data_IF_912056667191
#
_entry.id   IF_912056667191
#
_cell.length_a   1.000
_cell.length_b   1.000
_cell.length_c   1.000
_cell.angle_alpha   90.00
_cell.angle_beta   90.00
_cell.angle_gamma   90.00
#
_symmetry.space_group_name_H-M   'P 1'
#
loop_
_entity.id
_entity.type
_entity.pdbx_description
1 polymer ?
#
# COMPACT_ATOMS: atom_id res chain seq x y z
N UNK A 1 46.36 92.36 -28.15
CA UNK A 1 46.68 90.89 -28.23
C UNK A 1 45.51 90.23 -27.21
N UNK A 2 44.82 89.61 -27.90
CA UNK A 2 43.61 88.31 -27.51
C UNK A 2 44.25 87.76 -25.95
N UNK A 3 43.78 87.36 -24.54
CA UNK A 3 43.25 86.30 -24.63
C UNK A 3 42.19 86.36 -22.96
N UNK A 4 40.77 86.35 -23.58
CA UNK A 4 40.31 85.12 -22.88
C UNK A 4 39.53 85.04 -21.70
N UNK A 5 38.27 85.09 -21.27
CA UNK A 5 37.67 84.63 -20.21
C UNK A 5 37.08 83.12 -20.27
N UNK A 6 37.95 82.10 -19.21
CA UNK A 6 36.76 81.14 -18.90
C UNK A 6 36.04 81.04 -17.89
N UNK A 7 34.85 81.35 -18.06
CA UNK A 7 33.91 80.58 -16.51
C UNK A 7 33.55 79.01 -16.67
N UNK A 8 34.18 78.71 -15.70
CA UNK A 8 33.42 77.36 -15.37
C UNK A 8 32.16 76.87 -15.00
N UNK A 9 31.58 75.86 -15.75
CA UNK A 9 30.63 75.08 -14.91
C UNK A 9 30.12 74.02 -15.58
N UNK A 10 30.45 72.51 -15.35
CA UNK A 10 29.61 71.25 -15.75
C UNK A 10 30.34 70.57 -14.86
N UNK A 11 30.46 70.04 -13.33
CA UNK A 11 30.91 69.04 -12.98
C UNK A 11 29.67 68.74 -12.06
N UNK A 12 28.45 69.00 -12.38
CA UNK A 12 27.50 68.42 -11.48
C UNK A 12 26.46 67.12 -12.04
N UNK A 13 26.72 66.71 -13.22
CA UNK A 13 25.71 66.14 -14.01
C UNK A 13 26.12 64.38 -13.64
N UNK A 14 27.09 63.98 -13.79
CA UNK A 14 27.90 62.71 -13.73
C UNK A 14 27.24 61.87 -12.27
N UNK A 15 27.32 62.44 -11.07
CA UNK A 15 27.39 61.84 -9.97
C UNK A 15 25.51 61.49 -9.72
N UNK A 16 24.85 61.49 -10.23
CA UNK A 16 23.19 60.81 -10.11
C UNK A 16 22.86 59.86 -10.83
N UNK A 17 23.56 59.60 -12.39
CA UNK A 17 22.74 58.52 -13.35
C UNK A 17 23.42 57.10 -12.42
N UNK A 18 24.43 56.69 -11.48
CA UNK A 18 25.41 55.72 -11.04
C UNK A 18 24.09 55.25 -10.14
N UNK A 19 23.74 55.38 -9.54
CA UNK A 19 22.43 55.09 -8.29
C UNK A 19 21.39 54.52 -8.86
N UNK A 20 21.04 54.59 -10.52
CA UNK A 20 20.23 53.65 -10.63
C UNK A 20 20.28 52.51 -11.49
N UNK A 21 21.44 52.23 -11.56
CA UNK A 21 21.79 50.64 -12.18
C UNK A 21 21.90 49.28 -11.11
N UNK A 22 21.70 49.35 -10.20
CA UNK A 22 22.08 48.52 -9.34
C UNK A 22 20.89 47.59 -8.71
N UNK A 23 20.08 47.32 -9.06
CA UNK A 23 19.51 46.27 -8.98
C UNK A 23 18.58 44.85 -10.09
N UNK A 24 19.63 44.27 -10.85
CA UNK A 24 18.91 42.98 -11.33
C UNK A 24 18.06 42.48 -10.62
N UNK A 25 16.72 42.57 -10.63
CA UNK A 25 15.78 41.83 -9.56
C UNK A 25 15.78 39.99 -9.68
N UNK A 26 16.50 39.87 -8.76
CA UNK A 26 16.72 38.46 -8.53
C UNK A 26 15.27 37.71 -8.04
N UNK A 27 14.58 38.04 -9.29
CA UNK A 27 13.10 36.70 -8.97
C UNK A 27 13.63 35.25 -9.42
N UNK A 28 14.33 34.92 -8.70
CA UNK A 28 14.80 33.54 -9.17
C UNK A 28 13.49 32.69 -8.47
N UNK A 29 12.39 32.60 -9.18
CA UNK A 29 11.20 31.48 -8.41
C UNK A 29 11.94 30.78 -8.44
N UNK A 30 12.08 30.06 -6.86
CA UNK A 30 12.36 29.40 -6.44
C UNK A 30 10.86 28.10 -6.55
N UNK A 31 10.48 27.75 -7.90
CA UNK A 31 10.00 26.75 -8.03
C UNK A 31 10.22 25.48 -7.73
N UNK A 32 10.38 25.29 -6.07
CA UNK A 32 10.45 24.05 -5.44
C UNK A 32 9.95 23.18 -5.96
N UNK A 33 10.50 22.34 -6.67
CA UNK A 33 9.49 21.30 -7.47
C UNK A 33 9.26 20.29 -5.84
N UNK A 34 8.49 20.74 -5.97
CA UNK A 34 7.80 19.50 -4.45
C UNK A 34 7.92 18.12 -4.99
N UNK A 35 8.70 17.42 -4.81
CA UNK A 35 8.60 15.87 -5.11
C UNK A 35 8.14 15.50 -3.53
N UNK A 36 6.70 15.02 -4.10
CA UNK A 36 6.12 14.32 -3.31
C UNK A 36 6.75 13.22 -3.38
N UNK A 37 7.92 12.92 -2.49
CA UNK A 37 7.99 11.72 -2.10
C UNK A 37 7.19 11.09 -1.93
N UNK A 38 5.85 10.20 -2.65
CA UNK A 38 5.26 8.99 -2.37
C UNK A 38 5.97 8.22 -1.59
N UNK A 39 5.86 7.81 -0.43
CA UNK A 39 6.44 6.81 0.71
C UNK A 39 5.82 5.83 -0.41
N UNK A 40 6.48 4.96 -0.60
CA UNK A 40 6.30 3.69 -0.74
C UNK A 40 5.63 3.13 0.09
N UNK A 41 4.85 3.25 0.60
CA UNK A 41 4.11 1.97 1.58
C UNK A 41 3.81 0.77 1.50
N UNK A 42 4.96 -0.33 1.63
CA UNK A 42 4.19 -1.33 1.34
C UNK A 42 3.33 -1.86 1.91
N UNK A 43 2.14 -1.53 1.35
CA UNK A 43 0.95 -1.65 2.47
C UNK A 43 0.38 -3.21 1.62
N UNK A 44 1.73 -3.71 0.80
CA UNK A 44 0.72 -5.32 0.69
C UNK A 44 2.29 -6.16 0.45
N UNK A 45 2.18 -7.31 0.95
CA UNK A 45 3.53 -8.45 1.01
C UNK A 45 2.49 -9.68 -0.10
N UNK A 46 3.71 -10.72 -0.35
CA UNK A 46 3.16 -12.03 -1.14
C UNK A 46 4.32 -12.95 -0.68
N UNK A 47 3.90 -13.78 -0.36
CA UNK A 47 4.79 -15.28 -0.48
C UNK A 47 3.81 -16.43 -1.07
N UNK A 48 4.90 -16.95 -1.88
CA UNK A 48 3.94 -18.08 -2.49
C UNK A 48 4.68 -19.72 -1.72
N UNK A 49 4.07 -20.83 -1.55
CA UNK A 49 4.20 -21.57 -1.08
C UNK A 49 3.80 -22.66 -1.50
N UNK A 50 4.76 -23.58 -1.65
CA UNK A 50 4.10 -24.86 -1.88
C UNK A 50 3.65 -26.18 -0.44
N UNK A 51 2.34 -26.76 -0.69
CA UNK A 51 1.96 -27.63 0.03
C UNK A 51 2.01 -28.62 -0.27
N UNK A 52 2.57 -29.76 0.14
CA UNK A 52 2.89 -30.98 -0.31
C UNK A 52 1.78 -32.47 -0.26
N UNK A 53 1.58 -33.17 -0.79
CA UNK A 53 0.86 -34.07 -0.87
C UNK A 53 0.91 -34.50 1.18
N UNK A 54 1.96 -34.86 1.43
CA UNK A 54 2.29 -35.37 3.06
C UNK A 54 1.41 -34.41 3.72
N UNK A 55 1.58 -32.62 3.66
CA UNK A 55 1.13 -31.93 4.51
C UNK A 55 -0.48 -32.04 4.69
N UNK A 56 -1.21 -32.37 3.77
CA UNK A 56 -2.77 -32.76 4.47
C UNK A 56 -2.72 -33.83 5.10
N UNK A 57 -3.38 -33.38 6.85
CA UNK A 57 -4.04 -34.01 7.49
C UNK A 57 -5.27 -34.54 7.74
N UNK A 58 -5.73 -35.18 8.08
CA UNK A 58 -7.21 -35.40 8.61
C UNK A 58 -7.26 -36.13 10.01
N UNK A 59 -8.40 -35.44 10.81
CA UNK A 59 -8.65 -35.87 12.11
C UNK A 59 -10.28 -36.46 11.91
N UNK A 60 -10.79 -36.75 10.75
CA UNK A 60 -12.46 -37.08 10.80
C UNK A 60 -12.19 -38.33 9.64
N UNK A 61 -11.66 -39.36 9.63
CA UNK A 61 -11.16 -40.36 8.70
C UNK A 61 -11.43 -39.72 7.11
N UNK A 62 -11.13 -39.08 6.90
CA UNK A 62 -10.58 -38.21 5.54
C UNK A 62 -12.09 -37.62 4.65
N UNK A 63 -13.04 -36.91 5.48
CA UNK A 63 -14.34 -36.20 5.48
C UNK A 63 -13.77 -35.01 4.95
N UNK A 64 -12.54 -34.76 6.05
CA UNK A 64 -11.83 -33.39 5.26
C UNK A 64 -10.59 -33.59 5.73
N UNK A 65 -9.87 -32.19 5.12
CA UNK A 65 -8.21 -32.34 5.54
C UNK A 65 -7.85 -30.54 5.78
N UNK A 66 -6.96 -30.97 5.94
CA UNK A 66 -6.11 -29.27 6.25
C UNK A 66 -4.83 -29.18 5.89
N UNK A 67 -4.24 -28.27 5.55
CA UNK A 67 -2.91 -28.00 5.55
C UNK A 67 -2.30 -26.61 6.15
N UNK A 68 -1.52 -26.86 6.95
CA UNK A 68 -0.88 -25.60 7.67
C UNK A 68 0.34 -24.71 7.06
N UNK A 69 0.50 -23.44 6.68
CA UNK A 69 1.86 -23.13 6.27
C UNK A 69 2.21 -21.84 7.34
N UNK A 70 3.15 -22.29 7.39
CA UNK A 70 3.65 -20.75 8.89
C UNK A 70 3.94 -19.99 8.21
N UNK A 71 3.36 -19.02 8.59
CA UNK A 71 3.55 -17.25 7.99
C UNK A 71 3.93 -16.31 8.66
N UNK A 72 5.27 -16.27 9.20
CA UNK A 72 5.73 -15.54 10.54
C UNK A 72 5.34 -13.94 10.25
N UNK A 73 5.58 -13.56 9.21
CA UNK A 73 5.28 -12.29 8.70
C UNK A 73 3.88 -11.75 8.54
N UNK A 74 2.95 -12.75 9.28
CA UNK A 74 1.57 -12.57 9.19
C UNK A 74 1.76 -12.21 10.82
N UNK A 75 1.83 -11.33 11.56
CA UNK A 75 1.96 -10.32 12.92
C UNK A 75 0.27 -10.66 13.29
N UNK A 76 -0.05 -9.75 14.55
CA UNK A 76 -1.16 -9.42 14.85
C UNK A 76 -1.55 -8.37 14.64
N UNK A 77 -0.68 -7.17 13.86
CA UNK A 77 -1.45 -5.54 13.52
C UNK A 77 -1.87 -6.47 12.06
N UNK A 78 -1.72 -7.17 11.29
CA UNK A 78 -2.30 -7.90 9.72
C UNK A 78 -3.49 -8.35 10.41
N UNK A 79 -3.14 -9.51 11.25
CA UNK A 79 -4.40 -10.39 11.73
C UNK A 79 -5.39 -9.36 12.24
N UNK A 80 -5.30 -8.28 12.94
CA UNK A 80 -6.74 -7.93 13.36
C UNK A 80 -7.07 -6.42 12.89
N UNK A 81 -6.43 -6.18 11.67
CA UNK A 81 -6.70 -4.33 11.47
C UNK A 81 -6.47 -4.66 9.97
N UNK A 82 -5.83 -5.97 9.34
CA UNK A 82 -5.42 -5.99 8.00
C UNK A 82 -6.18 -6.76 7.17
N UNK A 83 -5.48 -7.71 6.29
CA UNK A 83 -6.29 -8.79 5.66
C UNK A 83 -5.60 -9.95 4.74
N UNK A 84 -5.88 -11.01 5.01
CA UNK A 84 -5.17 -11.81 4.70
C UNK A 84 -5.82 -12.73 3.25
N UNK A 85 -5.45 -12.33 1.76
CA UNK A 85 -6.09 -12.91 0.64
C UNK A 85 -5.17 -14.52 0.42
N UNK A 86 -5.93 -15.57 0.26
CA UNK A 86 -5.02 -16.54 -0.37
C UNK A 86 -5.87 -17.41 -1.35
N UNK A 87 -5.16 -17.55 -1.97
CA UNK A 87 -4.88 -18.19 -3.73
C UNK A 87 -4.75 -19.36 -3.63
N UNK A 88 -4.84 -20.63 -4.51
CA UNK A 88 -4.40 -21.85 -4.71
C UNK A 88 -4.79 -22.09 -6.15
N UNK A 89 -3.18 -22.91 -6.77
CA UNK A 89 -3.07 -22.96 -8.10
C UNK A 89 -2.93 -24.44 -7.96
N UNK A 90 -3.49 -25.48 -8.45
CA UNK A 90 -2.95 -27.04 -8.61
C UNK A 90 -2.38 -27.38 -9.86
N UNK A 91 -2.15 -26.13 -11.07
CA UNK A 91 -1.17 -26.80 -11.61
C UNK A 91 0.27 -25.79 -11.74
N UNK A 92 0.65 -25.63 -10.23
CA UNK A 92 2.15 -24.93 -10.43
C UNK A 92 1.72 -23.44 -10.08
N UNK A 93 2.95 -22.49 -10.79
CA UNK A 93 1.97 -21.25 -10.69
C UNK A 93 1.83 -20.30 -11.74
N UNK A 94 0.87 -21.63 -12.73
CA UNK A 94 0.64 -21.05 -13.76
C UNK A 94 -0.85 -19.86 -13.80
N UNK A 95 -1.90 -19.88 -13.04
CA UNK A 95 -2.88 -19.48 -12.31
C UNK A 95 -3.19 -19.97 -11.45
N UNK A 96 -3.69 -18.66 -10.38
CA UNK A 96 -4.12 -18.98 -8.76
C UNK A 96 -5.95 -18.57 -9.03
N UNK A 97 -6.16 -19.05 -8.28
CA UNK A 97 -8.18 -19.16 -7.88
C UNK A 97 -8.07 -18.85 -6.36
N UNK A 98 -8.79 -17.75 -6.48
CA UNK A 98 -8.94 -17.00 -5.14
C UNK A 98 -9.89 -18.08 -3.31
N UNK A 99 -9.56 -17.94 -2.73
CA UNK A 99 -10.26 -18.46 -1.41
C UNK A 99 -11.26 -17.59 -1.22
N UNK A 100 -12.44 -18.23 -0.70
CA UNK A 100 -13.28 -19.66 -0.72
C UNK A 100 -14.00 -19.88 -2.60
N UNK A 101 -13.35 -21.05 -2.74
CA UNK A 101 -13.90 -21.56 -3.83
C UNK A 101 -14.53 -22.98 -3.89
N UNK A 102 -15.62 -23.72 -4.75
CA UNK A 102 -16.13 -25.13 -4.78
C UNK A 102 -15.62 -25.44 -6.52
N UNK A 103 -14.77 -26.23 -6.52
CA UNK A 103 -14.19 -27.02 -7.39
C UNK A 103 -14.86 -28.48 -7.75
N UNK A 104 -14.97 -29.14 -8.28
CA UNK A 104 -15.67 -30.59 -8.73
C UNK A 104 -16.27 -31.31 -7.61
N UNK A 105 -16.72 -30.38 -6.72
CA UNK A 105 -17.56 -30.83 -5.44
C UNK A 105 -17.36 -31.03 -4.28
N UNK A 106 -15.56 -30.13 -4.57
CA UNK A 106 -14.90 -29.76 -3.37
C UNK A 106 -15.20 -28.70 -2.72
N UNK A 107 -14.94 -28.23 -1.92
CA UNK A 107 -15.08 -26.91 -1.32
C UNK A 107 -13.65 -26.60 -0.61
N UNK A 108 -12.98 -25.50 -0.82
CA UNK A 108 -11.90 -24.86 -0.67
C UNK A 108 -11.74 -23.06 0.49
N UNK A 109 -11.29 -23.25 1.81
CA UNK A 109 -11.61 -22.66 2.56
C UNK A 109 -10.45 -22.04 3.02
N UNK A 110 -10.37 -20.93 3.66
CA UNK A 110 -8.62 -20.39 4.24
C UNK A 110 -8.98 -19.96 5.53
N UNK A 111 -8.36 -20.18 6.72
CA UNK A 111 -8.61 -19.92 8.24
C UNK A 111 -7.42 -19.38 8.61
N UNK A 112 -6.90 -18.31 9.33
CA UNK A 112 -5.78 -17.47 9.46
C UNK A 112 -5.45 -17.41 11.16
N UNK A 113 -4.67 -17.09 11.54
CA UNK A 113 -4.14 -16.53 12.99
C UNK A 113 -2.47 -15.43 12.68
N UNK A 114 -2.66 -15.28 14.01
CA UNK A 114 -0.99 -15.11 13.64
C UNK A 114 0.28 -15.81 13.54
N UNK A 115 0.63 -15.79 12.80
CA UNK A 115 1.90 -16.70 12.05
C UNK A 115 1.57 -17.64 11.41
N UNK A 116 0.19 -18.23 11.28
CA UNK A 116 -0.53 -19.10 10.27
C UNK A 116 -1.14 -18.68 9.49
N UNK A 117 -1.44 -19.70 8.19
CA UNK A 117 -2.77 -19.55 7.02
C UNK A 117 -3.02 -21.57 7.50
N UNK A 118 -3.91 -21.74 7.53
CA UNK A 118 -4.63 -23.27 7.28
C UNK A 118 -5.79 -23.21 6.21
N UNK A 119 -5.26 -24.00 5.34
CA UNK A 119 -6.03 -24.40 3.96
C UNK A 119 -6.94 -25.55 4.63
N UNK A 120 -8.32 -25.45 4.29
CA UNK A 120 -9.09 -26.25 4.87
C UNK A 120 -10.16 -26.96 3.58
N UNK A 121 -10.19 -27.94 3.29
CA UNK A 121 -11.10 -28.89 2.31
C UNK A 121 -12.08 -30.08 2.51
N UNK A 122 -13.57 -30.22 2.03
CA UNK A 122 -13.97 -31.58 2.05
C UNK A 122 -15.21 -31.51 1.29
N UNK A 123 -15.83 -32.29 1.30
CA UNK A 123 -16.67 -32.67 -0.35
C UNK A 123 -17.76 -32.18 0.33
N UNK A 124 -19.20 -31.03 -0.93
CA UNK A 124 -20.19 -30.33 -0.26
C UNK A 124 -21.40 -31.32 0.41
N UNK A 125 -21.18 -32.81 -0.13
CA UNK A 125 -22.35 -34.31 0.36
C UNK A 125 -21.54 -34.70 1.58
N UNK A 126 -20.57 -34.21 2.49
CA UNK A 126 -19.81 -34.88 3.48
C UNK A 126 -19.04 -36.21 3.26
N UNK A 127 -19.03 -36.84 2.00
CA UNK A 127 -18.52 -38.02 1.63
C UNK A 127 -17.00 -38.38 1.82
N UNK A 128 -16.25 -38.78 2.09
CA UNK A 128 -14.96 -39.61 2.00
C UNK A 128 -14.42 -38.50 0.20
N UNK A 129 -12.87 -37.74 0.97
CA UNK A 129 -12.16 -37.35 -0.37
C UNK A 129 -10.57 -37.89 -0.09
N UNK A 130 -10.47 -37.94 -1.06
CA UNK A 130 -8.58 -38.14 -1.19
C UNK A 130 -8.17 -36.40 -1.28
N UNK A 131 -7.04 -36.18 -0.60
CA UNK A 131 -6.24 -34.55 -0.56
C UNK A 131 -5.42 -34.87 -2.24
N UNK A 132 -4.76 -33.93 -2.37
CA UNK A 132 -4.04 -33.56 -3.61
C UNK A 132 -3.21 -34.52 -3.77
N UNK A 133 -2.79 -35.37 -4.79
CA UNK A 133 -1.75 -36.05 -5.10
C UNK A 133 -0.09 -35.26 -5.52
N UNK A 134 -0.60 -34.24 -5.47
CA UNK A 134 0.92 -33.61 -6.42
C UNK A 134 0.35 -32.23 -5.29
N UNK A 135 1.77 -31.92 -5.95
CA UNK A 135 1.76 -30.04 -4.72
C UNK A 135 1.20 -29.35 -5.22
N UNK A 136 0.55 -28.69 -4.57
CA UNK A 136 -0.10 -27.06 -4.65
C UNK A 136 0.23 -26.03 -4.62
N UNK A 137 0.58 -24.79 -5.24
CA UNK A 137 0.87 -23.42 -4.96
C UNK A 137 -0.31 -22.94 -3.82
N UNK A 138 0.05 -22.55 -3.12
CA UNK A 138 -0.65 -21.07 -2.22
C UNK A 138 0.20 -19.94 -2.29
N UNK A 139 -0.64 -18.73 -2.60
CA UNK A 139 -0.28 -17.62 -2.77
C UNK A 139 -0.99 -17.50 -1.40
N UNK A 140 -0.27 -16.14 -0.68
CA UNK A 140 -0.52 -15.51 0.24
C UNK A 140 -0.16 -14.02 0.25
N UNK A 141 -1.23 -13.39 0.51
CA UNK A 141 -0.91 -11.32 -0.27
C UNK A 141 -1.56 -11.06 1.57
N UNK A 142 -0.48 -10.40 2.65
CA UNK A 142 -0.69 -9.87 3.95
C UNK A 142 -0.81 -8.73 3.20
N UNK A 143 -1.94 -7.62 3.57
CA UNK A 143 -2.09 -6.48 3.57
C UNK A 143 -2.48 -5.81 4.73
N UNK A 144 -1.29 -4.97 5.52
CA UNK A 144 -1.01 -4.19 5.93
C UNK A 144 -2.49 -2.96 6.19
N UNK A 145 -3.40 -3.21 7.01
CA UNK A 145 -4.21 -2.03 7.06
C UNK A 145 -4.13 -0.69 8.07
N UNK A 146 -4.36 0.13 8.53
CA UNK A 146 -4.51 1.31 9.70
C UNK A 146 -6.15 0.90 10.26
N UNK A 147 -6.46 0.61 11.31
CA UNK A 147 -7.55 0.53 11.74
C UNK A 147 -8.34 2.07 11.35
N UNK A 148 -9.93 2.22 10.63
CA UNK A 148 -10.69 3.02 10.90
C UNK A 148 -11.29 3.54 11.97
N UNK A 149 -10.67 4.96 12.45
CA UNK A 149 -11.44 5.44 13.78
C UNK A 149 -12.82 5.75 13.16
N UNK A 150 -13.68 4.66 13.53
CA UNK A 150 -15.21 5.51 13.36
C UNK A 150 -15.67 6.52 14.22
N UNK A 151 -15.68 7.92 13.21
CA UNK A 151 -16.71 8.80 13.88
C UNK A 151 -17.92 8.91 14.28
N UNK A 152 -18.40 8.09 14.81
CA UNK A 152 -19.84 8.06 14.90
C UNK A 152 -21.02 8.94 15.24
N UNK A 153 -20.05 10.40 16.03
CA UNK A 153 -20.69 11.33 16.68
C UNK A 153 -20.54 12.57 15.53
N UNK A 154 -20.02 12.10 14.49
CA UNK A 154 -19.69 13.10 13.26
C UNK A 154 -21.71 13.25 12.55
N UNK A 155 -21.93 14.34 12.66
CA UNK A 155 -22.52 14.86 11.33
C UNK A 155 -22.08 14.93 9.96
N UNK A 156 -22.50 14.16 9.32
CA UNK A 156 -21.77 13.47 7.84
C UNK A 156 -22.42 14.83 6.74
N UNK A 157 -23.53 15.56 7.37
CA UNK A 157 -24.34 16.67 6.27
C UNK A 157 -23.62 18.16 6.88
N UNK A 158 -22.76 18.27 8.33
CA UNK A 158 -21.83 19.08 8.46
C UNK A 158 -20.59 19.28 7.91
N UNK A 159 -20.49 19.82 6.74
CA UNK A 159 -18.67 19.52 5.76
C UNK A 159 -17.78 19.67 6.85
N UNK A 160 -17.77 21.24 7.36
CA UNK A 160 -17.05 21.72 8.41
C UNK A 160 -16.86 20.86 9.68
N UNK A 161 -17.48 20.07 10.32
CA UNK A 161 -17.09 19.13 10.94
C UNK A 161 -16.25 18.12 10.74
N UNK A 162 -17.03 17.38 9.10
CA UNK A 162 -16.13 16.29 8.11
C UNK A 162 -14.80 16.91 8.14
N UNK A 163 -14.64 18.16 7.86
CA UNK A 163 -13.09 18.13 7.66
C UNK A 163 -12.53 18.08 8.47
N UNK A 164 -12.77 18.95 9.52
CA UNK A 164 -12.17 19.07 10.88
C UNK A 164 -11.99 17.61 11.50
N UNK A 165 -12.55 16.51 10.83
CA UNK A 165 -12.43 15.30 12.04
C UNK A 165 -11.66 14.34 11.14
N UNK A 166 -11.56 14.29 9.56
CA UNK A 166 -11.29 13.37 8.50
C UNK A 166 -9.60 14.92 8.13
N UNK A 167 -9.55 15.17 8.94
CA UNK A 167 -8.07 16.59 8.55
C UNK A 167 -7.81 16.52 7.10
N UNK A 168 -8.88 17.24 6.62
CA UNK A 168 -9.13 17.75 5.08
C UNK A 168 -8.83 18.98 4.89
N UNK A 169 -7.49 19.55 4.42
CA UNK A 169 -7.57 20.52 4.27
C UNK A 169 -8.40 21.01 2.61
N UNK A 170 -8.90 22.11 3.13
CA UNK A 170 -9.37 23.23 1.48
C UNK A 170 -8.39 24.57 1.40
#
# INVERSE_FOLDING_TARGET
MLHIYVKTKNVLFMKRLFLLLSLPVFIFSSCKKEVTEVQQVDQAFSAVYTINASDWKTTNNGKSYSAELDVPELDNIIYQDGAVLVYLSFSGTSYYEALPQVFDGITYGAVHGSGYVSIDMSAIDGANINPPGQPVSAKIILIDATRLALKKDINLKDMQAVEKAFNIKN
#
